data_IF_091773594492
#
_entry.id   IF_091773594492
#
_cell.length_a   1.000
_cell.length_b   1.000
_cell.length_c   1.000
_cell.angle_alpha   90.00
_cell.angle_beta   90.00
_cell.angle_gamma   90.00
#
_symmetry.space_group_name_H-M   'P 1'
#
loop_
_entity.id
_entity.type
_entity.pdbx_description
1 polymer ?
#
# COMPACT_ATOMS: atom_id res chain seq x y z
N UNK A 1 -2.77 -2.07 -4.53
CA UNK A 1 -1.86 -2.32 -4.10
C UNK A 1 -0.96 -2.66 -5.53
N UNK A 2 0.29 -2.05 -5.44
CA UNK A 2 1.30 -2.54 -6.57
C UNK A 2 2.29 -3.75 -5.82
N UNK A 3 1.91 -5.07 -6.57
CA UNK A 3 3.08 -6.49 -5.97
C UNK A 3 3.74 -6.63 -6.90
N UNK A 4 5.28 -6.69 -6.61
CA UNK A 4 6.17 -7.34 -7.22
C UNK A 4 5.96 -8.84 -6.24
N UNK A 5 6.28 -9.71 -7.24
CA UNK A 5 6.86 -10.74 -6.60
C UNK A 5 7.76 -10.86 -5.32
N UNK A 6 8.56 -10.14 -5.83
CA UNK A 6 10.17 -10.02 -5.29
C UNK A 6 10.24 -8.55 -4.56
N UNK A 7 10.43 -9.39 -3.03
CA UNK A 7 11.23 -7.87 -2.04
C UNK A 7 11.99 -6.88 -2.57
N UNK A 8 12.92 -7.42 -3.23
CA UNK A 8 14.43 -6.21 -3.67
C UNK A 8 14.38 -5.84 -4.99
N UNK A 9 14.96 -4.67 -5.13
CA UNK A 9 14.55 -4.01 -6.58
C UNK A 9 16.39 -5.40 -7.57
N UNK A 10 17.39 -5.89 -6.51
CA UNK A 10 18.32 -6.47 -7.16
C UNK A 10 18.13 -7.09 -7.90
N UNK A 11 16.94 -7.64 -8.18
CA UNK A 11 16.64 -8.94 -9.53
C UNK A 11 17.37 -7.83 -10.88
N UNK A 12 18.25 -8.21 -11.39
CA UNK A 12 18.56 -8.24 -13.22
C UNK A 12 17.93 -9.26 -13.76
N UNK A 13 16.28 -9.07 -13.63
CA UNK A 13 15.99 -9.83 -14.60
C UNK A 13 16.28 -9.44 -16.33
N UNK A 14 16.47 -10.19 -17.67
CA UNK A 14 16.50 -9.96 -18.32
C UNK A 14 15.18 -9.31 -19.12
N UNK A 15 14.05 -9.52 -18.57
CA UNK A 15 12.94 -9.43 -19.24
C UNK A 15 11.92 -8.34 -18.12
N UNK A 16 12.45 -8.30 -16.99
CA UNK A 16 11.82 -7.31 -16.21
C UNK A 16 12.81 -6.32 -15.48
N UNK A 17 12.91 -4.57 -15.60
CA UNK A 17 13.30 -4.30 -14.59
C UNK A 17 12.00 -3.24 -13.03
N UNK A 18 12.29 -3.64 -11.78
CA UNK A 18 11.18 -3.34 -11.27
C UNK A 18 11.58 -1.71 -10.89
N UNK A 19 11.19 -1.13 -11.40
CA UNK A 19 11.53 0.84 -10.58
C UNK A 19 11.73 0.85 -9.20
N UNK A 20 12.20 1.66 -8.61
CA UNK A 20 12.07 1.89 -7.53
C UNK A 20 11.14 2.17 -6.87
N UNK A 21 10.39 3.15 -7.23
CA UNK A 21 8.85 3.18 -6.79
C UNK A 21 7.76 2.10 -6.78
N UNK A 22 8.29 0.60 -7.17
CA UNK A 22 7.60 -0.24 -7.10
C UNK A 22 8.26 -1.52 -6.38
N UNK A 23 9.41 -0.87 -6.24
CA UNK A 23 10.19 -1.96 -5.30
C UNK A 23 10.04 -2.03 -3.51
N UNK A 24 9.20 -3.19 -2.87
CA UNK A 24 9.00 -3.14 -1.92
C UNK A 24 9.72 -2.79 -0.54
N UNK A 25 10.87 -3.03 -0.79
CA UNK A 25 12.37 -2.68 0.04
C UNK A 25 12.47 -1.26 -0.01
N UNK A 26 12.12 -0.63 -1.38
CA UNK A 26 12.69 0.58 -1.41
C UNK A 26 11.48 1.88 -0.99
N UNK A 27 10.20 1.62 -1.01
CA UNK A 27 9.26 1.88 -0.28
C UNK A 27 9.24 1.29 0.63
N UNK A 28 9.51 0.42 1.68
CA UNK A 28 9.86 0.07 3.14
C UNK A 28 10.98 0.95 3.76
N UNK A 29 12.01 1.43 2.89
CA UNK A 29 12.84 2.12 3.65
C UNK A 29 12.52 3.80 3.58
N UNK A 30 12.39 3.78 2.47
CA UNK A 30 11.70 5.59 2.25
C UNK A 30 10.77 6.42 3.25
N UNK A 31 9.89 5.43 3.66
CA UNK A 31 8.78 5.43 4.78
C UNK A 31 9.56 5.43 5.83
N UNK A 32 10.21 4.38 6.21
CA UNK A 32 11.21 4.50 7.44
C UNK A 32 11.94 5.42 7.96
N UNK A 33 12.63 5.81 6.89
CA UNK A 33 13.50 7.06 6.85
C UNK A 33 12.40 8.13 6.81
N UNK A 34 11.58 8.47 6.52
CA UNK A 34 10.67 9.75 6.85
C UNK A 34 10.24 9.71 8.13
N UNK A 35 9.95 9.03 9.02
CA UNK A 35 9.40 8.29 10.09
C UNK A 35 10.77 8.30 11.15
N UNK A 36 11.68 8.03 11.00
CA UNK A 36 12.97 7.71 11.93
C UNK A 36 13.90 9.40 12.03
N UNK A 37 13.74 9.93 10.47
CA UNK A 37 14.39 11.18 10.28
C UNK A 37 13.63 12.37 11.16
N UNK A 38 12.93 12.40 11.58
CA UNK A 38 11.91 13.18 11.42
C UNK A 38 11.36 14.40 10.46
N UNK A 39 11.90 14.10 9.46
CA UNK A 39 12.01 15.38 8.61
C UNK A 39 10.55 15.73 8.04
N UNK A 40 10.16 16.93 8.52
CA UNK A 40 9.40 18.38 8.36
C UNK A 40 8.58 18.05 6.86
N UNK A 41 9.74 18.22 5.93
CA UNK A 41 9.54 18.28 4.89
C UNK A 41 9.36 17.19 3.79
N UNK A 42 8.92 15.48 4.73
CA UNK A 42 9.30 14.68 4.25
C UNK A 42 7.79 14.67 3.51
N UNK A 43 7.00 14.44 2.60
CA UNK A 43 5.49 14.56 1.79
C UNK A 43 4.50 13.59 1.36
N UNK A 44 5.25 12.39 1.55
CA UNK A 44 4.94 10.81 1.65
C UNK A 44 3.83 10.40 3.12
N UNK A 45 4.48 10.88 4.51
CA UNK A 45 3.51 10.74 4.84
C UNK A 45 2.14 11.14 5.73
N UNK A 46 2.23 12.79 4.53
CA UNK A 46 1.26 13.62 4.55
C UNK A 46 0.42 13.16 3.46
N UNK A 47 0.94 12.65 2.17
CA UNK A 47 0.24 12.32 1.26
C UNK A 47 -0.50 10.55 1.36
N UNK A 48 0.38 9.73 2.71
CA UNK A 48 -1.04 8.64 3.11
C UNK A 48 -1.91 8.89 4.01
N UNK A 49 -2.02 10.59 4.80
CA UNK A 49 -2.65 10.23 5.45
C UNK A 49 -4.04 11.32 4.48
N UNK A 50 -3.83 11.90 3.31
CA UNK A 50 -4.53 12.34 2.58
C UNK A 50 -5.40 10.84 2.01
N UNK A 51 -4.56 9.73 1.03
CA UNK A 51 -5.03 8.67 0.96
C UNK A 51 -6.06 7.84 2.02
N UNK A 52 -5.59 7.84 3.32
CA UNK A 52 -6.30 7.31 4.07
C UNK A 52 -7.88 8.02 4.03
N UNK A 53 -7.49 8.63 4.30
CA UNK A 53 -9.03 10.27 4.72
C UNK A 53 -9.58 9.64 3.04
N UNK A 54 -9.14 9.71 1.77
CA UNK A 54 -9.77 9.48 0.97
C UNK A 54 -10.41 8.39 0.52
N UNK A 55 -9.64 7.19 1.24
CA UNK A 55 -10.24 6.03 1.43
C UNK A 55 -11.39 5.82 2.26
N UNK A 56 -11.44 6.48 3.28
CA UNK A 56 -12.60 6.56 4.05
C UNK A 56 -13.51 7.20 3.52
N UNK A 57 -13.68 8.37 2.85
CA UNK A 57 -14.57 8.95 2.16
C UNK A 57 -15.66 8.19 1.03
N UNK A 58 -14.31 7.63 0.20
CA UNK A 58 -14.73 5.76 -0.56
C UNK A 58 -15.59 4.84 -0.02
N UNK A 59 -15.23 4.47 1.02
CA UNK A 59 -15.75 3.44 1.74
C UNK A 59 -17.30 3.71 2.51
N UNK A 60 -17.37 5.23 2.98
CA UNK A 60 -18.19 5.70 3.23
C UNK A 60 -19.50 5.87 2.02
N UNK A 61 -19.29 6.34 0.73
CA UNK A 61 -20.09 6.04 -0.51
C UNK A 61 -20.47 4.76 -0.58
N UNK A 62 -19.61 3.74 -0.68
CA UNK A 62 -19.85 2.29 -0.84
C UNK A 62 -20.95 1.76 0.14
N UNK A 63 -21.05 2.30 1.43
CA UNK A 63 -21.68 2.33 2.70
C UNK A 63 -20.93 0.51 3.10
N UNK A 64 -19.83 0.48 3.29
CA UNK A 64 -18.81 -0.10 4.02
C UNK A 64 -17.98 -0.05 5.37
N UNK A 65 -18.26 1.18 5.72
CA UNK A 65 -18.13 1.93 6.78
C UNK A 65 -19.37 2.82 7.05
N UNK A 66 -19.73 2.91 8.59
CA UNK A 66 -20.67 4.54 9.57
C UNK A 66 -19.88 5.39 9.49
N UNK A 67 -21.09 6.63 9.61
CA UNK A 67 -20.30 7.78 9.42
C UNK A 67 -19.40 8.25 10.71
N UNK A 68 -19.82 7.28 11.57
CA UNK A 68 -19.05 7.05 13.08
C UNK A 68 -17.52 7.06 12.65
N UNK A 69 -17.15 5.74 12.48
CA UNK A 69 -16.21 5.05 12.12
C UNK A 69 -15.49 6.16 10.67
N UNK A 70 -16.08 6.59 9.54
CA UNK A 70 -15.64 7.58 8.78
C UNK A 70 -14.90 8.87 9.84
N UNK A 71 -15.83 9.70 10.69
CA UNK A 71 -15.21 10.36 11.03
C UNK A 71 -13.81 10.11 12.24
N UNK A 72 -14.25 8.90 13.03
CA UNK A 72 -12.79 8.44 13.68
C UNK A 72 -11.61 8.10 12.83
N UNK A 73 -11.80 7.89 11.66
CA UNK A 73 -10.91 7.52 10.38
C UNK A 73 -10.22 9.11 10.59
N UNK A 74 -11.04 10.05 10.10
CA UNK A 74 -10.33 11.03 9.59
C UNK A 74 -9.69 11.76 10.87
N UNK A 75 -10.36 11.74 11.89
CA UNK A 75 -9.26 12.50 13.45
C UNK A 75 -8.69 11.68 13.55
N UNK A 76 -8.40 10.70 13.97
CA UNK A 76 -6.90 9.13 14.02
C UNK A 76 -6.31 9.94 13.07
N UNK A 77 -6.41 9.87 11.80
CA UNK A 77 -5.15 10.14 10.85
C UNK A 77 -4.97 11.35 10.52
N UNK A 78 -5.47 12.10 11.58
CA UNK A 78 -5.04 13.97 12.12
C UNK A 78 -4.38 13.81 12.99
N UNK A 79 -4.37 13.40 13.92
CA UNK A 79 -4.18 13.15 15.75
C UNK A 79 -2.69 12.53 15.81
N UNK A 80 -2.77 11.26 14.46
CA UNK A 80 -1.65 10.17 15.20
C UNK A 80 -0.08 10.89 14.58
N UNK A 81 0.93 10.64 15.73
CA UNK A 81 1.98 11.11 15.19
C UNK A 81 2.50 10.48 14.32
N UNK A 82 4.06 11.13 13.54
CA UNK A 82 4.62 10.24 12.60
C UNK A 82 5.21 8.99 12.98
N UNK A 83 5.22 8.53 14.34
CA UNK A 83 5.95 7.42 14.53
C UNK A 83 4.64 6.09 14.11
N UNK A 84 3.29 6.40 13.99
CA UNK A 84 2.21 5.69 13.68
C UNK A 84 2.42 5.43 12.25
N UNK A 85 3.07 5.96 11.72
CA UNK A 85 2.97 5.72 10.23
C UNK A 85 4.09 4.73 10.06
N UNK A 86 4.69 4.28 10.53
CA UNK A 86 5.75 2.94 10.26
C UNK A 86 4.97 2.34 9.42
N UNK A 87 6.17 1.66 8.42
CA UNK A 87 5.76 1.10 7.53
C UNK A 87 5.73 -0.25 8.17
N UNK A 88 4.40 -1.33 7.44
CA UNK A 88 4.48 -2.45 7.58
C UNK A 88 4.60 -3.42 6.05
N UNK A 89 4.90 -4.73 6.29
CA UNK A 89 5.11 -5.56 5.04
C UNK A 89 3.94 -6.13 5.13
N UNK A 90 2.91 -6.48 4.00
CA UNK A 90 1.51 -6.78 3.76
C UNK A 90 2.05 -7.64 2.72
N UNK A 91 2.02 -9.46 3.40
CA UNK A 91 2.29 -10.42 2.86
C UNK A 91 1.13 -11.00 2.44
N UNK A 92 0.74 -11.45 1.16
CA UNK A 92 -0.09 -12.37 0.39
C UNK A 92 0.39 -13.52 -0.41
N UNK A 93 -0.05 -14.48 0.76
CA UNK A 93 0.22 -15.59 -0.30
C UNK A 93 -0.16 -16.00 -1.85
N UNK A 94 0.42 -16.48 -2.45
CA UNK A 94 -0.07 -16.00 -4.10
C UNK A 94 -1.20 -16.86 -3.81
N UNK A 95 -1.56 -18.56 -3.14
CA UNK A 95 -2.50 -19.55 -3.20
C UNK A 95 -3.73 -18.57 -2.72
N UNK A 96 -4.06 -18.01 -1.63
CA UNK A 96 -5.19 -17.63 -1.22
C UNK A 96 -5.70 -15.77 -1.89
N UNK A 97 -4.32 -15.41 -2.58
CA UNK A 97 -4.30 -14.33 -3.29
C UNK A 97 -5.24 -14.35 -4.80
N UNK A 98 -5.24 -15.55 -5.54
CA UNK A 98 -5.31 -15.52 -6.86
C UNK A 98 -7.36 -15.54 -7.17
N UNK A 99 -7.59 -16.18 -6.03
CA UNK A 99 -9.70 -15.60 -5.90
C UNK A 99 -9.79 -14.39 -6.03
N UNK A 100 -8.77 -13.33 -5.61
CA UNK A 100 -9.06 -12.11 -5.34
C UNK A 100 -8.82 -11.14 -6.62
N UNK A 101 -8.09 -11.73 -7.41
CA UNK A 101 -6.98 -11.27 -8.93
C UNK A 101 -8.26 -10.89 -10.03
N UNK A 102 -8.32 -9.67 -10.19
CA UNK A 102 -9.05 -9.49 -11.30
C UNK A 102 -7.83 -8.55 -12.46
N UNK A 103 -8.29 -8.94 -13.73
CA UNK A 103 -7.13 -8.26 -15.03
C UNK A 103 -7.32 -6.68 -14.72
N UNK A 104 -6.17 -5.86 -14.92
CA UNK A 104 -6.82 -4.44 -15.14
C UNK A 104 -6.78 -4.77 -16.53
N UNK A 105 -8.00 -3.51 -16.88
CA UNK A 105 -8.02 -3.55 -18.46
C UNK A 105 -7.03 -2.62 -18.80
N UNK A 106 -6.94 -2.98 -20.42
CA UNK A 106 -5.45 -2.34 -21.15
C UNK A 106 -5.37 -0.68 -20.73
N UNK A 107 -6.58 0.12 -21.03
CA UNK A 107 -6.68 1.23 -20.88
C UNK A 107 -6.37 1.77 -19.67
N UNK A 108 -6.18 1.25 -18.45
CA UNK A 108 -6.19 1.42 -17.25
C UNK A 108 -4.73 0.95 -16.40
N UNK A 109 -3.91 0.15 -17.73
CA UNK A 109 -2.69 -0.33 -17.09
C UNK A 109 -1.64 0.78 -16.83
N UNK A 110 -0.48 0.57 -16.49
CA UNK A 110 0.44 1.83 -16.11
C UNK A 110 1.65 1.51 -17.55
N UNK A 111 1.25 0.60 -17.91
CA UNK A 111 2.43 0.05 -19.03
C UNK A 111 0.95 -1.17 -19.90
N UNK A 112 0.82 -0.97 -21.09
CA UNK A 112 -0.12 -1.89 -22.19
C UNK A 112 0.15 -3.41 -21.78
N UNK A 113 1.94 -3.53 -21.92
CA UNK A 113 2.50 -4.91 -22.73
C UNK A 113 2.81 -5.38 -21.12
N UNK A 114 2.15 -4.61 -20.14
CA UNK A 114 2.48 -5.36 -18.27
C UNK A 114 1.85 -6.38 -18.10
N UNK A 115 1.98 -7.09 -17.04
CA UNK A 115 0.96 -8.25 -16.44
C UNK A 115 0.14 -7.74 -14.95
N UNK A 116 -0.75 -6.54 -15.43
CA UNK A 116 -1.20 -6.07 -14.06
C UNK A 116 -2.33 -6.66 -13.45
N UNK A 117 -2.36 -6.76 -12.36
CA UNK A 117 -3.40 -7.51 -11.73
C UNK A 117 -4.04 -6.66 -10.40
N UNK A 118 -5.41 -6.25 -10.32
CA UNK A 118 -6.10 -5.92 -9.67
C UNK A 118 -6.39 -6.82 -7.90
N UNK A 119 -5.81 -6.90 -6.73
CA UNK A 119 -5.95 -7.53 -5.68
C UNK A 119 -7.82 -6.62 -4.75
N UNK A 120 -8.82 -7.06 -5.11
CA UNK A 120 -9.64 -6.34 -4.43
C UNK A 120 -10.42 -7.48 -2.96
N UNK A 121 -11.31 -6.61 -2.61
CA UNK A 121 -11.97 -7.17 -1.59
C UNK A 121 -11.01 -8.98 -1.02
N UNK A 122 -10.05 -8.59 -0.85
CA UNK A 122 -8.95 -9.51 -0.24
C UNK A 122 -9.59 -9.65 1.36
N UNK A 123 -9.85 -10.56 2.36
CA UNK A 123 -10.31 -10.77 3.70
C UNK A 123 -9.43 -11.07 4.51
N UNK A 124 -9.02 -10.42 5.71
CA UNK A 124 -7.97 -10.64 6.55
C UNK A 124 -7.77 -11.63 6.88
N UNK A 125 -8.34 -12.79 6.67
CA UNK A 125 -7.30 -14.09 6.93
C UNK A 125 -6.30 -14.96 5.69
N UNK A 126 -6.35 -13.39 4.18
CA UNK A 126 -5.83 -14.15 3.55
C UNK A 126 -4.20 -13.31 3.26
N UNK A 127 -4.14 -12.57 4.21
CA UNK A 127 -2.55 -11.83 4.39
C UNK A 127 -2.16 -11.38 5.61
N UNK A 128 -1.09 -11.27 5.87
CA UNK A 128 -0.76 -11.05 7.15
C UNK A 128 0.16 -9.76 6.90
N UNK A 129 0.09 -9.02 8.51
CA UNK A 129 1.20 -7.76 8.14
C UNK A 129 2.28 -8.10 9.47
N UNK A 130 3.43 -7.83 8.66
CA UNK A 130 4.84 -8.11 9.31
C UNK A 130 5.29 -6.72 9.76
N UNK A 131 5.64 -6.94 10.82
CA UNK A 131 5.87 -5.32 11.98
C UNK A 131 7.17 -5.94 11.33
N UNK A 132 8.41 -5.10 10.79
CA UNK A 132 9.75 -5.10 11.36
C UNK A 132 10.06 -4.67 12.42
N UNK A 133 10.46 -4.90 13.28
CA UNK A 133 11.18 -4.88 14.45
C UNK A 133 12.43 -4.69 14.59
N UNK A 134 13.21 -2.98 14.43
CA UNK A 134 14.70 -2.85 14.85
C UNK A 134 15.41 -3.13 16.50
#
# INVERSE_FOLDING_TARGET
>A
MWCTPYFGADYKSPHFTVPPSSSPLEIYSTLENEVIGGDLHGDKINLNRMGIRKGADHMLAEGRITAEEHSDIHVISKLSPLSAFRPLLCVIPRVEAVKYYRKVPVADMANPLSYEYIVADLPQSAFDLIRISR
#
